data_IF_931614107529
#
_entry.id   IF_931614107529
#
_cell.length_a   1.000
_cell.length_b   1.000
_cell.length_c   1.000
_cell.angle_alpha   90.00
_cell.angle_beta   90.00
_cell.angle_gamma   90.00
#
_symmetry.space_group_name_H-M   'P 1'
#
loop_
_entity.id
_entity.type
_entity.pdbx_description
1 polymer ?
#
# COMPACT_ATOMS: atom_id res chain seq x y z
N UNK A 1 2.72 -35.85 110.89
CA UNK A 1 1.30 -35.19 110.36
C UNK A 1 1.57 -33.63 109.55
N UNK A 2 1.22 -33.97 107.97
CA UNK A 2 0.61 -33.25 107.12
C UNK A 2 1.85 -32.88 106.01
N UNK A 3 1.44 -32.98 105.12
CA UNK A 3 2.20 -32.81 104.04
C UNK A 3 1.36 -31.03 103.29
N UNK A 4 2.23 -30.18 102.60
CA UNK A 4 2.10 -29.51 101.92
C UNK A 4 3.13 -29.15 100.82
N UNK A 5 2.93 -29.80 99.45
CA UNK A 5 3.18 -29.26 98.28
C UNK A 5 2.66 -28.27 97.86
N UNK A 6 3.31 -27.15 97.42
CA UNK A 6 3.33 -25.97 96.54
C UNK A 6 3.62 -26.09 94.97
N UNK A 7 2.16 -25.79 94.11
CA UNK A 7 3.06 -26.26 92.89
C UNK A 7 3.67 -24.65 92.39
N UNK A 8 4.49 -24.60 91.34
CA UNK A 8 4.93 -23.57 90.69
C UNK A 8 4.54 -23.87 89.27
N UNK A 9 3.75 -22.52 89.10
CA UNK A 9 3.41 -21.32 87.88
C UNK A 9 4.31 -20.84 87.35
N UNK A 10 4.93 -21.30 85.83
CA UNK A 10 5.44 -20.53 85.20
C UNK A 10 5.51 -21.01 83.44
N UNK A 11 5.25 -20.50 82.88
CA UNK A 11 5.83 -20.86 81.37
C UNK A 11 4.18 -19.93 80.57
N UNK A 12 4.74 -19.03 79.13
CA UNK A 12 5.62 -18.39 78.57
C UNK A 12 4.81 -17.67 77.22
N UNK A 13 5.53 -16.43 76.59
CA UNK A 13 4.83 -15.46 76.30
C UNK A 13 4.08 -15.69 74.74
N UNK A 14 3.31 -14.92 74.03
CA UNK A 14 2.90 -15.70 72.68
C UNK A 14 4.09 -14.81 71.64
N UNK A 15 4.54 -15.83 70.87
CA UNK A 15 5.38 -15.05 69.73
C UNK A 15 4.42 -14.53 68.55
N UNK A 16 4.45 -13.51 68.64
CA UNK A 16 3.96 -12.16 66.69
C UNK A 16 4.87 -13.06 66.20
N UNK A 17 4.03 -13.34 65.01
CA UNK A 17 4.60 -14.30 63.70
C UNK A 17 4.52 -13.15 62.86
N UNK A 18 5.65 -12.66 62.64
CA UNK A 18 5.79 -11.27 61.30
C UNK A 18 5.58 -11.96 60.01
N UNK A 19 4.35 -12.31 59.41
CA UNK A 19 4.09 -12.49 58.21
C UNK A 19 5.09 -11.46 57.24
N UNK A 20 5.77 -12.30 56.95
CA UNK A 20 7.00 -11.51 55.70
C UNK A 20 5.97 -11.82 54.37
N UNK A 21 5.61 -10.65 53.92
CA UNK A 21 4.77 -10.54 52.43
C UNK A 21 5.59 -10.32 51.67
N UNK A 22 6.15 -11.54 51.28
CA UNK A 22 6.98 -11.60 50.13
C UNK A 22 6.48 -10.82 48.46
N UNK A 23 7.25 -9.64 48.39
CA UNK A 23 6.93 -8.54 47.30
C UNK A 23 6.76 -9.76 45.93
N UNK A 24 5.69 -9.75 45.49
CA UNK A 24 5.15 -10.57 44.15
C UNK A 24 5.57 -9.65 43.04
N UNK A 25 7.10 -9.59 42.71
CA UNK A 25 7.25 -8.72 41.09
C UNK A 25 6.53 -9.86 40.13
N UNK A 26 5.57 -8.98 40.01
CA UNK A 26 4.81 -9.37 38.88
C UNK A 26 6.13 -8.59 37.81
N UNK A 27 6.78 -9.60 37.11
CA UNK A 27 7.20 -9.34 35.50
C UNK A 27 6.23 -8.59 34.63
N UNK A 28 6.07 -7.77 33.76
CA UNK A 28 5.39 -7.75 33.01
C UNK A 28 6.44 -8.52 31.67
N UNK A 29 5.97 -9.76 31.50
CA UNK A 29 6.25 -10.04 30.10
C UNK A 29 5.84 -9.64 29.07
N UNK A 30 7.16 -8.64 28.19
CA UNK A 30 6.50 -8.39 26.86
C UNK A 30 6.69 -8.89 26.17
N UNK A 31 5.51 -10.10 26.27
CA UNK A 31 5.70 -10.57 24.97
C UNK A 31 5.19 -10.07 23.03
N UNK A 32 5.54 -10.29 22.08
CA UNK A 32 5.64 -9.52 20.99
C UNK A 32 5.64 -10.82 20.26
N UNK A 33 4.30 -10.23 19.43
CA UNK A 33 3.94 -11.01 18.16
C UNK A 33 4.55 -10.92 16.82
N UNK A 34 4.83 -11.13 15.93
CA UNK A 34 5.24 -11.00 14.84
C UNK A 34 4.75 -11.55 13.21
N UNK A 35 3.95 -11.17 12.96
CA UNK A 35 3.19 -11.94 11.83
C UNK A 35 3.62 -11.38 10.53
N UNK A 36 4.23 -12.22 9.50
CA UNK A 36 4.13 -11.56 8.41
C UNK A 36 4.06 -12.13 7.00
N UNK A 37 3.33 -11.50 6.03
CA UNK A 37 2.55 -11.86 5.15
C UNK A 37 3.20 -11.74 3.81
N UNK A 38 3.21 -12.30 2.99
CA UNK A 38 3.65 -11.95 1.04
C UNK A 38 2.28 -12.04 0.91
N UNK A 39 2.29 -10.08 -0.07
CA UNK A 39 1.10 -10.55 -0.90
C UNK A 39 1.55 -10.31 -2.32
N UNK A 40 0.86 -11.12 -3.42
CA UNK A 40 1.39 -10.70 -4.61
C UNK A 40 1.29 -9.53 -5.51
N UNK A 41 2.41 -8.52 -6.04
CA UNK A 41 2.18 -7.43 -6.58
C UNK A 41 0.85 -7.88 -8.13
N UNK A 42 -0.09 -7.13 -7.49
CA UNK A 42 -0.99 -6.42 -8.89
C UNK A 42 -0.81 -5.28 -9.08
N UNK A 43 -0.88 -4.72 -10.36
CA UNK A 43 -0.63 -3.81 -11.14
C UNK A 43 -1.69 -3.92 -12.52
N UNK A 44 -3.44 -3.11 -12.72
CA UNK A 44 -3.93 -3.25 -13.20
C UNK A 44 -4.35 -2.01 -14.21
N UNK A 45 -4.47 -1.80 -15.05
CA UNK A 45 -4.94 -0.48 -15.64
C UNK A 45 -6.01 -0.79 -16.93
N UNK A 46 -7.17 -0.26 -17.10
CA UNK A 46 -8.70 -0.69 -17.88
C UNK A 46 -9.29 1.01 -18.02
N UNK A 47 -10.08 0.83 -19.32
CA UNK A 47 -10.97 1.90 -19.55
C UNK A 47 -12.32 1.59 -19.55
N UNK A 48 -12.89 2.56 -19.15
CA UNK A 48 -14.07 2.22 -18.38
C UNK A 48 -15.27 2.65 -19.41
N UNK A 49 -15.11 3.00 -20.34
CA UNK A 49 -16.07 4.12 -21.16
C UNK A 49 -15.40 3.59 -22.69
N UNK A 50 -16.58 3.96 -23.86
CA UNK A 50 -16.37 3.48 -25.05
C UNK A 50 -15.44 4.41 -25.53
N UNK A 51 -14.39 4.94 -26.29
CA UNK A 51 -13.98 5.89 -26.85
C UNK A 51 -14.94 6.66 -27.99
N UNK A 52 -14.75 8.01 -27.56
CA UNK A 52 -15.29 8.84 -28.54
C UNK A 52 -14.74 9.67 -29.59
N UNK A 53 -14.47 9.60 -30.89
CA UNK A 53 -13.79 10.82 -31.92
C UNK A 53 -14.65 11.79 -32.00
N UNK A 54 -13.51 13.08 -31.73
CA UNK A 54 -14.36 14.15 -32.36
C UNK A 54 -13.66 15.13 -32.83
N UNK A 55 -13.23 15.00 -34.10
CA UNK A 55 -12.48 16.05 -35.01
C UNK A 55 -10.53 15.28 -34.59
N UNK A 56 -9.93 15.79 -34.62
CA UNK A 56 -8.75 15.52 -34.41
C UNK A 56 -8.29 15.08 -33.25
N UNK A 57 -9.24 15.09 -31.90
CA UNK A 57 -9.28 14.53 -30.70
C UNK A 57 -10.26 13.32 -30.17
N UNK A 58 -9.55 12.58 -29.65
CA UNK A 58 -10.39 11.19 -29.09
C UNK A 58 -10.16 11.20 -27.71
N UNK A 59 -11.02 11.22 -27.18
CA UNK A 59 -11.54 11.29 -25.77
C UNK A 59 -11.49 9.39 -25.45
N UNK A 60 -10.55 8.64 -24.59
CA UNK A 60 -10.25 7.39 -24.25
C UNK A 60 -11.40 7.34 -23.28
N UNK A 61 -11.66 8.60 -22.77
CA UNK A 61 -12.23 8.31 -21.61
C UNK A 61 -11.48 8.06 -20.16
N UNK A 62 -12.13 7.55 -19.30
CA UNK A 62 -11.72 7.47 -17.86
C UNK A 62 -10.50 5.97 -18.10
N UNK A 63 -9.69 6.21 -17.55
CA UNK A 63 -8.11 5.29 -17.49
C UNK A 63 -8.62 5.10 -16.01
N UNK A 64 -8.38 3.64 -15.63
CA UNK A 64 -8.61 3.45 -14.25
C UNK A 64 -7.39 2.47 -13.54
N UNK A 65 -6.20 2.85 -12.97
CA UNK A 65 -5.05 2.99 -12.62
C UNK A 65 -5.46 1.83 -10.81
N UNK A 66 -5.04 0.85 -10.65
CA UNK A 66 -4.32 0.11 -9.89
C UNK A 66 -3.09 -0.55 -9.48
N UNK A 67 -2.50 -0.48 -8.80
CA UNK A 67 -0.94 -0.82 -8.67
C UNK A 67 -0.65 -0.47 -6.66
N UNK A 68 -0.43 -2.22 -6.36
CA UNK A 68 0.14 -2.16 -5.13
C UNK A 68 1.53 -2.27 -4.50
N UNK A 69 2.11 -2.18 -5.19
CA UNK A 69 3.62 -2.42 -5.41
C UNK A 69 4.35 -1.37 -4.77
N UNK A 70 5.23 -1.07 -4.01
CA UNK A 70 5.74 -0.53 -2.93
C UNK A 70 6.82 0.56 -3.83
N UNK A 71 7.56 0.42 -5.04
CA UNK A 71 8.29 1.09 -5.77
C UNK A 71 7.65 1.38 -6.69
N UNK A 72 6.31 1.71 -6.63
CA UNK A 72 5.51 2.63 -7.60
C UNK A 72 5.11 1.62 -9.04
N UNK A 73 4.96 2.13 -10.19
CA UNK A 73 4.60 1.49 -11.48
C UNK A 73 4.86 2.80 -12.73
N UNK A 74 4.88 2.65 -14.03
CA UNK A 74 4.17 3.34 -15.02
C UNK A 74 3.15 2.94 -15.53
N UNK A 75 2.55 4.04 -16.13
CA UNK A 75 1.33 3.84 -17.49
C UNK A 75 2.15 3.79 -18.48
N UNK A 76 2.02 2.84 -19.48
CA UNK A 76 2.86 3.17 -20.79
C UNK A 76 1.99 2.93 -21.76
N UNK A 77 1.57 3.85 -22.75
CA UNK A 77 0.80 3.92 -24.09
C UNK A 77 1.89 3.10 -25.14
N UNK A 78 1.46 2.19 -25.75
CA UNK A 78 2.19 1.80 -27.26
C UNK A 78 0.93 2.64 -28.17
N UNK A 79 2.01 3.14 -29.02
CA UNK A 79 1.12 3.61 -30.29
C UNK A 79 2.18 3.21 -31.89
N UNK A 80 1.97 3.32 -33.20
CA UNK A 80 2.84 3.42 -33.95
C UNK A 80 3.38 4.69 -33.95
N UNK A 81 4.98 4.53 -34.83
CA UNK A 81 6.03 5.65 -34.98
C UNK A 81 5.13 6.27 -35.72
N UNK A 82 5.93 7.78 -36.22
CA UNK A 82 4.78 8.73 -36.69
C UNK A 82 4.21 9.55 -36.62
N UNK A 83 3.95 9.31 -34.97
CA UNK A 83 3.29 10.08 -34.46
C UNK A 83 3.44 11.77 -33.70
N UNK A 84 4.59 11.56 -34.39
CA UNK A 84 5.29 13.30 -33.52
C UNK A 84 4.46 14.49 -33.78
N UNK A 85 4.17 15.21 -33.31
CA UNK A 85 3.27 16.36 -32.65
C UNK A 85 2.08 16.18 -32.28
N UNK A 86 1.52 14.47 -31.80
CA UNK A 86 0.21 14.34 -31.15
C UNK A 86 0.71 14.59 -29.67
N UNK A 87 -0.42 14.52 -28.69
CA UNK A 87 -0.36 14.65 -27.22
C UNK A 87 -0.98 13.72 -27.42
N UNK A 88 -0.82 13.19 -25.55
CA UNK A 88 -2.00 12.78 -24.77
C UNK A 88 -2.04 13.45 -23.55
N UNK A 89 -3.24 13.53 -23.29
CA UNK A 89 -3.63 14.68 -22.07
C UNK A 89 -4.23 13.70 -21.20
N UNK A 90 -3.42 13.74 -20.20
CA UNK A 90 -4.05 12.84 -18.56
C UNK A 90 -4.38 13.88 -17.59
N UNK A 91 -5.60 13.62 -17.09
CA UNK A 91 -6.62 14.99 -16.13
C UNK A 91 -6.09 16.61 -16.72
N UNK A 92 -6.11 16.68 -17.77
CA UNK A 92 -5.82 17.88 -18.54
C UNK A 92 -4.20 17.93 -18.87
N UNK A 93 -3.27 17.33 -18.24
CA UNK A 93 -1.94 17.65 -18.43
C UNK A 93 -1.50 17.25 -19.67
N UNK A 94 -1.32 17.83 -20.70
CA UNK A 94 -0.50 17.18 -21.96
C UNK A 94 0.74 16.93 -22.24
N UNK A 95 0.79 15.55 -22.62
CA UNK A 95 2.13 15.42 -22.87
C UNK A 95 2.39 14.52 -23.89
N UNK A 96 3.84 15.47 -24.77
CA UNK A 96 3.93 14.69 -26.27
C UNK A 96 4.27 13.81 -26.76
N UNK A 97 3.40 12.50 -27.62
CA UNK A 97 3.64 11.18 -27.85
C UNK A 97 5.56 11.52 -28.37
N UNK A 98 6.18 10.10 -27.97
CA UNK A 98 7.20 10.02 -28.01
C UNK A 98 7.75 9.79 -29.45
N UNK A 99 8.34 9.88 -29.97
CA UNK A 99 8.86 9.74 -31.83
C UNK A 99 9.34 7.72 -31.68
N UNK A 100 9.47 7.43 -30.88
CA UNK A 100 8.95 5.53 -31.01
C UNK A 100 7.55 5.01 -30.71
N UNK A 101 7.52 3.96 -30.03
CA UNK A 101 6.23 2.91 -30.13
C UNK A 101 5.67 3.34 -28.66
N UNK A 102 6.13 3.93 -27.84
CA UNK A 102 5.95 4.17 -26.34
C UNK A 102 5.95 5.47 -25.95
N UNK A 103 4.63 5.57 -25.29
CA UNK A 103 5.06 6.93 -24.52
C UNK A 103 4.39 6.65 -23.11
N UNK A 104 5.32 7.11 -22.13
CA UNK A 104 5.12 7.08 -20.41
C UNK A 104 3.99 8.16 -20.29
N UNK A 105 2.58 7.55 -20.15
CA UNK A 105 1.63 9.00 -19.14
C UNK A 105 1.51 9.03 -18.33
N UNK A 106 2.01 8.06 -16.84
CA UNK A 106 2.45 7.80 -15.44
C UNK A 106 3.25 7.37 -15.08
N UNK A 107 3.96 8.08 -14.17
CA UNK A 107 5.52 7.56 -13.54
C UNK A 107 5.13 7.60 -11.97
N UNK A 108 4.63 6.75 -11.76
CA UNK A 108 4.28 7.39 -10.00
C UNK A 108 5.68 6.52 -8.88
N UNK A 109 5.76 7.05 -8.25
CA UNK A 109 6.41 6.54 -7.00
C UNK A 109 6.00 5.93 -5.72
N UNK A 110 4.72 5.49 -5.60
CA UNK A 110 3.91 5.18 -4.81
C UNK A 110 2.98 3.96 -5.47
N UNK A 111 2.05 2.92 -4.43
CA UNK A 111 1.09 2.65 -4.80
C UNK A 111 0.19 3.16 -4.56
N UNK A 112 -0.91 2.92 -5.73
CA UNK A 112 -1.67 3.99 -5.62
C UNK A 112 -3.37 2.91 -6.51
N UNK A 113 -4.38 3.76 -6.20
CA UNK A 113 -5.66 3.55 -6.69
C UNK A 113 -6.02 5.46 -7.26
N UNK A 114 -6.25 5.40 -8.24
CA UNK A 114 -6.44 6.37 -9.51
C UNK A 114 -7.41 5.96 -10.48
N UNK A 115 -8.39 7.18 -10.67
CA UNK A 115 -9.02 7.48 -12.13
C UNK A 115 -8.30 8.75 -12.71
N UNK A 116 -8.51 8.72 -13.81
CA UNK A 116 -8.46 9.78 -14.80
C UNK A 116 -8.64 10.04 -15.93
N UNK A 117 -9.06 11.43 -16.37
CA UNK A 117 -9.49 11.12 -17.87
C UNK A 117 -8.34 11.40 -19.12
N UNK A 118 -8.70 10.59 -19.86
CA UNK A 118 -7.23 10.57 -21.16
C UNK A 118 -7.80 11.21 -22.38
N UNK A 119 -7.17 12.19 -23.04
CA UNK A 119 -7.91 12.10 -24.23
C UNK A 119 -6.15 12.28 -25.21
N UNK A 120 -6.65 12.17 -26.58
CA UNK A 120 -5.68 12.11 -27.85
C UNK A 120 -6.08 13.42 -28.45
N UNK A 121 -5.21 13.99 -29.07
CA UNK A 121 -5.12 14.72 -29.76
C UNK A 121 -3.82 14.55 -31.06
N UNK A 122 -4.38 14.36 -31.66
CA UNK A 122 -3.80 13.78 -33.44
C UNK A 122 -3.66 15.27 -34.55
N UNK A 123 -4.26 16.54 -34.09
CA UNK A 123 -4.32 17.55 -34.67
C UNK A 123 -4.79 17.35 -35.98
N UNK A 124 -3.93 17.39 -37.23
CA UNK A 124 -4.25 17.53 -38.72
C UNK A 124 -3.69 15.93 -39.37
N UNK A 125 -3.30 14.83 -37.81
CA UNK A 125 -2.67 13.96 -38.29
C UNK A 125 -3.99 12.90 -38.36
N UNK A 126 -3.61 11.71 -39.91
CA UNK A 126 -4.54 11.03 -39.53
C UNK A 126 -5.17 10.26 -38.08
N UNK A 127 -6.42 9.45 -37.75
CA UNK A 127 -5.96 8.92 -36.35
C UNK A 127 -5.12 7.93 -36.09
N UNK A 128 -5.03 7.61 -34.63
CA UNK A 128 -4.03 6.24 -34.95
C UNK A 128 -4.84 4.84 -35.17
N UNK A 129 -3.74 4.02 -35.86
CA UNK A 129 -4.40 2.69 -36.07
C UNK A 129 -4.11 1.65 -34.54
N UNK A 130 -4.01 0.84 -34.14
CA UNK A 130 -3.93 -0.06 -32.59
C UNK A 130 -3.40 0.95 -31.90
N UNK A 131 -3.79 1.18 -30.57
CA UNK A 131 -2.96 1.83 -28.94
C UNK A 131 -3.70 0.60 -28.56
N UNK A 132 -2.66 0.51 -27.38
CA UNK A 132 -2.08 -0.37 -26.35
C UNK A 132 -1.76 0.22 -25.12
N UNK A 133 -2.65 -0.41 -24.28
CA UNK A 133 -2.01 0.29 -22.40
C UNK A 133 -1.46 -1.16 -21.55
N UNK A 134 -0.21 -0.60 -21.11
CA UNK A 134 -0.20 -1.72 -20.23
C UNK A 134 0.81 -0.71 -18.75
N UNK A 135 0.24 -1.47 -17.50
CA UNK A 135 1.68 -0.91 -16.73
C UNK A 135 2.28 -1.41 -16.07
N UNK A 136 3.38 -1.11 -15.67
CA UNK A 136 4.49 -2.02 -15.42
C UNK A 136 4.82 -1.55 -13.79
N UNK A 137 4.72 -2.63 -13.17
CA UNK A 137 5.61 -2.37 -11.78
C UNK A 137 6.80 -1.93 -11.97
N UNK A 138 6.97 -1.04 -10.95
CA UNK A 138 9.01 -0.67 -10.71
C UNK A 138 9.72 -1.71 -9.87
N UNK A 139 10.90 -2.32 -9.87
CA UNK A 139 11.43 -2.31 -8.75
C UNK A 139 10.55 -3.91 -8.51
N UNK A 140 11.22 -4.53 -6.96
CA UNK A 140 10.85 -5.96 -6.54
C UNK A 140 9.31 -5.88 -6.91
N UNK A 141 9.09 -7.41 -7.38
CA UNK A 141 7.68 -8.00 -7.58
C UNK A 141 7.42 -9.52 -6.40
N UNK A 142 6.87 -9.51 -6.12
CA UNK A 142 6.23 -10.14 -5.03
C UNK A 142 5.48 -11.25 -5.58
#
# INVERSE_FOLDING_TARGET
MKHLKLAAFAMIGALIAIGGQGAAFASSENASINIRGTVRTVCRVQFNQPTVANGAVIQLGQMQQLCNNIDGYRVVMQHPAGLNGATVSVDGVETPLSSGNETILVDSNRPDFRTSEVSLNFGDMAGPGALSFRIEPKGTLY
#
